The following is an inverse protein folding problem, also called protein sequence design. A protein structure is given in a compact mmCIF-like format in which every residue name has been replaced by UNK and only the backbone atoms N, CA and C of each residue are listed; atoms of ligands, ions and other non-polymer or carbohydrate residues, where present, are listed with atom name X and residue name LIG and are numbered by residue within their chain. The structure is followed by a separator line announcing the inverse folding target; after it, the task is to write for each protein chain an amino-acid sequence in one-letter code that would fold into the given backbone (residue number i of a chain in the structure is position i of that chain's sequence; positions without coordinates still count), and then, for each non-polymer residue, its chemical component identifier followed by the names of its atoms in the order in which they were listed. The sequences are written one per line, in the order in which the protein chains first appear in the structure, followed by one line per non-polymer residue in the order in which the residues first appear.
data_IF_286599527972
#
_entry.id   IF_286599527972
#
_cell.length_a   1.000
_cell.length_b   1.000
_cell.length_c   1.000
_cell.angle_alpha   90.00
_cell.angle_beta   90.00
_cell.angle_gamma   90.00
#
_symmetry.space_group_name_H-M   'P 1'
#
loop_
_entity.id
_entity.type
_entity.pdbx_description
1 polymer ?
#
# COMPACT_ATOMS: atom_id res chain seq x y z
N UNK A 1 -46.05 -28.43 -3.00
CA UNK A 1 -45.28 -28.80 -3.90
C UNK A 1 -44.82 -27.74 -4.60
N UNK A 2 -45.34 -26.79 -4.78
CA UNK A 2 -44.90 -25.26 -5.17
C UNK A 2 -44.07 -24.51 -4.55
N UNK A 3 -44.61 -24.19 -3.11
CA UNK A 3 -43.85 -23.30 -2.12
C UNK A 3 -42.11 -24.12 -2.01
N UNK A 4 -42.18 -25.21 -2.13
CA UNK A 4 -40.37 -25.89 -2.14
C UNK A 4 -39.88 -25.67 -3.39
N UNK A 5 -40.51 -26.11 -4.35
CA UNK A 5 -39.86 -25.69 -5.67
C UNK A 5 -39.14 -24.36 -5.82
N UNK A 6 -40.25 -22.93 -5.24
CA UNK A 6 -39.88 -21.69 -5.65
C UNK A 6 -38.56 -21.43 -4.52
N UNK A 7 -38.24 -22.00 -3.05
CA UNK A 7 -37.78 -21.92 -2.44
C UNK A 7 -35.99 -22.43 -2.64
N UNK A 8 -36.19 -23.60 -3.63
CA UNK A 8 -35.01 -24.97 -4.09
C UNK A 8 -34.27 -23.57 -5.40
N UNK A 9 -35.06 -22.80 -6.14
CA UNK A 9 -35.15 -21.99 -7.18
C UNK A 9 -34.75 -21.07 -6.93
N UNK A 10 -34.83 -19.98 -5.41
CA UNK A 10 -34.48 -19.04 -4.88
C UNK A 10 -32.81 -19.61 -4.05
N UNK A 11 -33.01 -20.02 -3.95
CA UNK A 11 -31.28 -20.61 -3.11
C UNK A 11 -30.20 -21.10 -4.13
N UNK A 12 -30.75 -21.70 -5.33
CA UNK A 12 -29.73 -21.77 -6.22
C UNK A 12 -29.23 -20.19 -7.23
N UNK A 13 -30.35 -19.48 -7.32
CA UNK A 13 -29.99 -17.92 -7.88
C UNK A 13 -28.95 -17.31 -7.17
N UNK A 14 -29.34 -17.28 -5.59
CA UNK A 14 -28.71 -16.96 -4.53
C UNK A 14 -27.05 -17.33 -4.81
N UNK A 15 -26.86 -18.79 -5.28
CA UNK A 15 -25.66 -19.13 -5.07
C UNK A 15 -24.81 -18.84 -6.35
N UNK A 16 -25.46 -18.02 -7.36
CA UNK A 16 -24.87 -17.77 -8.55
C UNK A 16 -24.96 -16.50 -8.83
N UNK A 17 -24.90 -15.69 -7.63
CA UNK A 17 -24.62 -14.30 -7.85
C UNK A 17 -23.26 -14.06 -7.43
N UNK A 18 -22.49 -13.38 -8.44
CA UNK A 18 -21.13 -13.27 -7.89
C UNK A 18 -20.65 -12.32 -6.37
N UNK A 19 -20.02 -13.01 -5.42
CA UNK A 19 -19.68 -12.24 -4.63
C UNK A 19 -18.34 -11.57 -5.06
N UNK A 20 -18.80 -9.98 -5.14
CA UNK A 20 -17.72 -8.96 -5.75
C UNK A 20 -17.46 -8.55 -4.10
N UNK A 21 -15.98 -9.91 -4.19
CA UNK A 21 -14.99 -9.26 -3.16
C UNK A 21 -14.33 -8.14 -3.60
N UNK A 22 -14.32 -7.08 -3.44
CA UNK A 22 -13.20 -5.91 -3.32
C UNK A 22 -12.28 -6.35 -2.68
N UNK A 23 -11.58 -7.32 -3.10
CA UNK A 23 -10.10 -7.51 -2.30
C UNK A 23 -8.85 -6.48 -2.86
N UNK A 24 -8.52 -5.82 -2.02
CA UNK A 24 -7.28 -5.41 -2.05
C UNK A 24 -6.39 -5.83 -2.50
N UNK A 25 -5.61 -5.69 -3.73
CA UNK A 25 -4.31 -6.25 -4.75
C UNK A 25 -3.22 -4.94 -4.30
N UNK A 26 -2.79 -4.95 -2.95
CA UNK A 26 -1.74 -4.29 -2.97
C UNK A 26 0.00 -4.35 -3.20
N UNK A 27 0.40 -3.57 -3.59
CA UNK A 27 2.09 -3.63 -3.28
C UNK A 27 2.62 -2.89 -2.53
N UNK A 28 4.08 -3.30 -1.66
CA UNK A 28 4.60 -2.34 -1.25
C UNK A 28 5.77 -1.17 -1.59
N UNK A 29 5.73 -0.46 -1.65
CA UNK A 29 7.00 0.23 -2.32
C UNK A 29 7.55 0.92 -1.30
N UNK A 30 9.15 1.00 -1.00
CA UNK A 30 10.01 1.46 -0.03
C UNK A 30 10.83 2.23 -1.13
N UNK A 31 10.52 3.69 -1.25
CA UNK A 31 11.46 4.56 -1.96
C UNK A 31 12.70 4.49 -1.39
N UNK A 32 14.01 4.50 -2.39
CA UNK A 32 15.40 4.18 -2.29
C UNK A 32 16.29 5.14 -3.23
N UNK A 33 17.43 5.19 -2.85
CA UNK A 33 18.09 6.08 -3.69
C UNK A 33 18.93 6.05 -4.75
N UNK A 34 18.51 4.75 -4.95
CA UNK A 34 18.99 3.83 -5.78
C UNK A 34 18.11 4.22 -7.06
N UNK A 35 16.71 4.32 -6.93
CA UNK A 35 15.31 4.38 -7.72
C UNK A 35 15.61 5.65 -8.47
N UNK A 36 16.43 6.59 -7.55
CA UNK A 36 16.56 8.62 -8.68
C UNK A 36 17.31 7.60 -9.80
N UNK A 37 17.99 6.72 -10.37
CA UNK A 37 18.60 6.28 -11.35
C UNK A 37 17.50 5.90 -12.50
N UNK A 38 16.48 5.79 -12.19
CA UNK A 38 15.51 4.83 -12.71
C UNK A 38 14.41 6.44 -13.64
N UNK A 39 15.02 6.50 -15.08
CA UNK A 39 14.45 7.73 -15.60
C UNK A 39 12.83 7.87 -14.84
N UNK A 40 12.29 9.28 -15.58
CA UNK A 40 11.33 9.36 -14.69
C UNK A 40 10.25 8.61 -15.55
N UNK A 41 9.87 8.58 -16.69
CA UNK A 41 9.11 7.79 -17.99
C UNK A 41 9.09 6.57 -17.63
N UNK A 42 10.19 5.61 -17.40
CA UNK A 42 9.88 4.59 -16.70
C UNK A 42 9.11 4.18 -15.39
N UNK A 43 8.92 4.72 -14.35
CA UNK A 43 8.09 5.26 -13.39
C UNK A 43 6.32 4.72 -14.05
N UNK A 44 5.97 5.64 -14.94
CA UNK A 44 4.64 5.26 -15.29
C UNK A 44 4.65 3.75 -16.55
N UNK A 45 5.66 3.49 -17.07
CA UNK A 45 5.63 1.98 -17.34
C UNK A 45 5.85 0.77 -16.14
N UNK A 46 6.22 1.29 -15.45
CA UNK A 46 6.26 0.64 -14.20
C UNK A 46 5.01 0.24 -13.26
N UNK A 47 4.14 1.39 -13.13
CA UNK A 47 2.92 1.58 -12.67
C UNK A 47 1.61 1.06 -13.35
N UNK A 48 1.82 1.17 -14.87
CA UNK A 48 1.03 0.30 -15.90
C UNK A 48 0.90 -0.89 -15.77
N UNK A 49 2.84 -1.54 -15.91
CA UNK A 49 2.61 -3.22 -15.87
C UNK A 49 2.00 -3.34 -14.33
N UNK A 50 1.99 -2.85 -13.28
CA UNK A 50 1.92 -3.43 -11.64
C UNK A 50 0.04 -3.16 -12.48
N UNK A 51 -0.81 -1.87 -13.03
CA UNK A 51 -2.35 -2.43 -13.06
C UNK A 51 -2.53 -3.90 -13.60
N UNK A 52 -1.38 -4.03 -14.91
CA UNK A 52 -1.90 -5.54 -15.60
C UNK A 52 -2.02 -6.03 -15.08
N UNK A 53 -0.65 -6.27 -13.88
CA UNK A 53 -0.81 -7.59 -13.34
C UNK A 53 -1.70 -7.56 -11.99
N UNK A 54 -2.72 -6.71 -12.11
CA UNK A 54 -4.02 -7.03 -11.27
C UNK A 54 -3.51 -6.32 -10.12
N UNK A 55 -2.89 -5.22 -9.43
CA UNK A 55 -1.96 -4.48 -8.75
C UNK A 55 -3.35 -3.37 -8.60
N UNK A 56 -3.94 -3.03 -7.50
CA UNK A 56 -5.12 -1.53 -7.68
C UNK A 56 -4.30 -1.06 -6.74
N UNK A 57 -3.19 -0.96 -5.89
CA UNK A 57 -2.99 -0.03 -5.07
C UNK A 57 -1.48 -0.63 -4.46
N UNK A 58 -0.99 0.77 -4.62
CA UNK A 58 0.72 1.30 -4.09
C UNK A 58 0.65 1.74 -2.90
N UNK A 59 1.27 0.58 -1.93
CA UNK A 59 1.29 1.15 -0.15
C UNK A 59 2.51 1.58 -0.33
N UNK A 60 3.47 2.61 0.50
CA UNK A 60 4.62 3.45 0.36
C UNK A 60 5.04 3.34 1.64
N UNK A 61 5.59 1.99 1.56
CA UNK A 61 6.43 1.96 2.99
C UNK A 61 7.41 3.12 3.67
N UNK A 62 7.07 4.37 4.47
CA UNK A 62 7.37 5.65 4.84
C UNK A 62 7.68 6.07 3.75
N UNK A 63 7.07 7.51 4.21
CA UNK A 63 7.51 9.23 3.97
C UNK A 63 8.33 10.01 4.45
N UNK A 64 8.84 9.10 5.50
CA UNK A 64 10.51 9.43 6.06
C UNK A 64 11.10 8.33 6.90
N UNK A 65 11.71 7.28 6.33
CA UNK A 65 12.47 6.80 6.64
C UNK A 65 14.22 6.82 6.20
N UNK A 66 15.14 6.76 7.66
CA UNK A 66 15.97 6.90 7.36
C UNK A 66 16.67 8.60 7.05
N UNK A 67 17.78 9.05 6.24
CA UNK A 67 18.01 9.91 5.48
C UNK A 67 17.06 10.58 4.09
N UNK A 68 17.10 9.35 3.36
CA UNK A 68 16.62 9.93 1.90
C UNK A 68 15.21 10.80 1.64
N UNK A 69 14.32 10.64 2.61
CA UNK A 69 13.24 11.46 1.96
C UNK A 69 13.51 13.12 3.32
N UNK A 70 14.33 12.87 4.02
CA UNK A 70 14.67 14.27 4.92
C UNK A 70 15.34 15.62 3.88
N UNK A 71 15.72 15.23 2.77
CA UNK A 71 15.37 17.03 2.11
C UNK A 71 14.52 17.12 0.99
N UNK A 72 14.08 18.39 0.63
CA UNK A 72 12.93 18.50 0.10
C UNK A 72 13.02 17.89 -1.38
N UNK A 73 14.28 18.15 -1.88
CA UNK A 73 14.08 17.69 -3.08
C UNK A 73 13.92 16.25 -3.84
N UNK A 74 14.34 15.06 -2.53
CA UNK A 74 13.59 13.88 -2.85
C UNK A 74 12.34 13.99 -2.56
N UNK A 75 11.64 14.77 -1.38
CA UNK A 75 10.17 14.70 -1.36
C UNK A 75 9.37 15.27 -2.99
N UNK A 76 9.69 16.18 -3.00
CA UNK A 76 9.44 16.65 -4.41
C UNK A 76 9.34 15.44 -5.56
N UNK A 77 10.72 14.81 -5.98
CA UNK A 77 11.14 13.29 -6.05
C UNK A 77 9.78 12.45 -6.17
N UNK A 78 9.40 12.25 -4.88
CA UNK A 78 8.54 11.38 -4.63
C UNK A 78 7.31 11.49 -5.12
N UNK A 79 6.69 12.92 -4.62
CA UNK A 79 5.44 13.32 -4.93
C UNK A 79 5.49 12.93 -6.64
N UNK A 80 6.31 13.38 -7.49
CA UNK A 80 6.36 13.13 -8.68
C UNK A 80 5.86 11.30 -8.88
N UNK A 81 6.81 10.48 -8.52
CA UNK A 81 6.10 8.98 -8.27
C UNK A 81 4.75 8.76 -8.20
N UNK A 82 4.82 9.56 -7.06
CA UNK A 82 2.99 9.45 -6.56
C UNK A 82 1.77 9.61 -7.59
N UNK A 83 2.03 10.77 -7.58
CA UNK A 83 1.48 11.42 -9.46
C UNK A 83 1.04 10.95 -10.52
N UNK A 84 2.40 10.20 -11.05
CA UNK A 84 2.49 9.01 -11.73
C UNK A 84 1.79 7.80 -11.33
N UNK A 85 1.52 7.13 -10.17
CA UNK A 85 1.00 6.24 -10.13
C UNK A 85 -0.91 6.66 -9.61
N UNK A 86 -0.98 7.30 -9.44
CA UNK A 86 -2.27 7.86 -9.59
C UNK A 86 -2.75 7.73 -11.01
N UNK A 87 -1.88 8.51 -11.82
CA UNK A 87 -1.94 8.41 -13.20
C UNK A 87 -2.53 7.26 -14.23
N UNK A 88 -1.88 6.54 -13.37
CA UNK A 88 -2.22 4.87 -13.80
C UNK A 88 -3.04 4.35 -13.09
N UNK A 89 -3.96 5.38 -12.19
CA UNK A 89 -5.04 4.45 -11.53
C UNK A 89 -5.11 3.56 -10.57
N UNK A 90 -3.80 3.80 -10.16
CA UNK A 90 -3.60 3.29 -8.65
C UNK A 90 -3.91 3.74 -7.38
N UNK A 91 -4.55 3.16 -6.30
CA UNK A 91 -5.08 3.85 -5.18
C UNK A 91 -3.87 4.26 -4.57
N UNK A 92 -3.47 4.92 -3.17
CA UNK A 92 -2.77 5.06 -2.57
C UNK A 92 -2.87 4.85 -1.58
N UNK A 93 -1.52 3.83 -0.35
CA UNK A 93 -1.76 3.68 0.84
C UNK A 93 -0.69 4.82 1.49
N UNK A 94 -0.67 5.57 2.05
CA UNK A 94 0.74 6.44 2.48
C UNK A 94 1.45 5.95 3.82
N UNK A 95 2.37 5.13 3.96
CA UNK A 95 2.76 5.13 5.01
C UNK A 95 3.06 6.59 5.50
N UNK A 96 3.09 7.00 7.20
CA UNK A 96 3.58 7.72 7.79
C UNK A 96 5.02 7.93 8.21
N UNK A 97 5.52 8.76 8.76
CA UNK A 97 7.26 8.61 9.30
C UNK A 97 7.11 7.99 10.14
N UNK A 98 8.47 6.93 10.15
CA UNK A 98 8.54 5.95 11.16
C UNK A 98 9.93 5.86 11.49
N UNK A 99 10.11 6.26 13.24
CA UNK A 99 11.42 6.62 13.58
C UNK A 99 12.41 5.32 13.28
N UNK A 100 13.29 5.60 12.52
CA UNK A 100 14.53 4.83 12.01
C UNK A 100 15.02 3.58 13.63
N UNK A 101 14.91 4.19 14.63
CA UNK A 101 15.63 3.48 15.65
C UNK A 101 14.40 2.67 16.07
N UNK A 102 13.34 2.51 15.77
CA UNK A 102 11.77 1.84 16.50
C UNK A 102 12.76 0.29 15.83
N UNK A 103 13.47 0.04 14.94
CA UNK A 103 13.64 -1.44 15.12
C UNK A 103 14.97 -1.62 15.71
N UNK A 104 15.79 -1.23 16.03
CA UNK A 104 16.77 -1.35 17.09
C UNK A 104 16.14 -1.35 18.38
N UNK A 105 15.06 -0.62 18.90
CA UNK A 105 14.29 -0.39 19.98
C UNK A 105 13.45 -1.49 20.12
N UNK A 106 12.81 -2.19 19.13
CA UNK A 106 12.67 -3.65 19.23
C UNK A 106 13.04 -4.67 19.40
N UNK A 107 14.38 -4.66 19.33
CA UNK A 107 15.12 -5.62 19.80
C UNK A 107 15.47 -5.51 21.17
N UNK A 108 15.22 -4.51 22.20
CA UNK A 108 15.51 -4.61 23.50
C UNK A 108 14.46 -5.06 24.28
N UNK A 109 14.73 -5.72 25.26
CA UNK A 109 13.51 -6.67 26.52
C UNK A 109 12.49 -5.60 26.69
N UNK A 110 11.48 -5.90 27.09
CA UNK A 110 10.29 -5.65 27.02
C UNK A 110 9.80 -4.40 28.43
N UNK A 111 10.62 -4.67 29.23
CA UNK A 111 10.57 -3.76 30.12
C UNK A 111 11.02 -2.10 29.72
N UNK A 112 11.33 -1.87 28.83
CA UNK A 112 11.67 -0.80 28.51
C UNK A 112 10.27 0.09 27.40
N UNK A 113 9.42 -1.00 26.47
CA UNK A 113 8.80 -0.85 25.32
C UNK A 113 7.69 0.17 26.10
N UNK A 114 7.14 0.01 27.26
CA UNK A 114 6.08 0.84 28.14
C UNK A 114 6.25 2.30 27.87
N UNK A 115 7.33 2.48 28.51
CA UNK A 115 8.03 3.94 28.64
C UNK A 115 7.97 4.49 27.20
N UNK A 116 8.34 3.90 26.91
CA UNK A 116 8.48 4.39 24.70
C UNK A 116 6.75 4.70 24.47
N UNK A 117 5.90 3.70 24.35
CA UNK A 117 4.80 3.83 23.78
C UNK A 117 4.20 5.35 24.24
N UNK A 118 4.12 5.71 25.46
CA UNK A 118 3.90 6.82 25.89
C UNK A 118 4.30 7.70 25.56
N UNK A 119 5.56 7.95 25.28
CA UNK A 119 6.61 9.02 24.18
C UNK A 119 6.16 9.85 22.90
N UNK A 120 5.37 8.69 22.30
CA UNK A 120 4.84 8.39 20.65
C UNK A 120 3.24 9.37 20.67
N UNK A 121 2.88 9.27 21.65
CA UNK A 121 1.10 10.14 22.09
C UNK A 121 1.40 11.22 22.06
#
# INVERSE_FOLDING_TARGET
MVKKLSIQILLLFTLLLPLNTMAITAIFYQPQESDKNIASQEWQMIFHQLKKKGFDTLAIQWTQYGDFLKNPENQVWLKERLDQATAEKLQLIIGLSSDPEIFNRLKEPSTTSEVFLKKLQ
#
